data_IF_626237722279
#
_entry.id   IF_626237722279
#
_cell.length_a   1.000
_cell.length_b   1.000
_cell.length_c   1.000
_cell.angle_alpha   90.00
_cell.angle_beta   90.00
_cell.angle_gamma   90.00
#
_symmetry.space_group_name_H-M   'P 1'
#
loop_
_entity.id
_entity.type
_entity.pdbx_description
1 polymer ?
#
# COMPACT_ATOMS: atom_id res chain seq x y z
N UNK A 1 -4.44 0.83 11.61
CA UNK A 1 -3.69 2.16 10.67
C UNK A 1 -2.40 1.89 11.41
N UNK A 2 -1.26 2.06 10.10
CA UNK A 2 -0.46 1.51 10.68
C UNK A 2 0.53 2.92 11.55
N UNK A 3 1.13 2.39 12.17
CA UNK A 3 1.15 3.24 13.65
C UNK A 3 0.48 4.44 14.30
N UNK A 4 -0.89 3.85 14.89
CA UNK A 4 -1.78 4.44 15.55
C UNK A 4 -1.30 4.26 16.71
N UNK A 5 -0.97 2.98 17.14
CA UNK A 5 -0.36 2.80 18.78
C UNK A 5 0.40 2.86 18.93
N UNK A 6 1.44 3.56 18.17
CA UNK A 6 3.17 3.96 18.58
C UNK A 6 2.84 5.74 19.36
N UNK A 7 3.36 5.58 20.28
CA UNK A 7 3.50 6.94 20.56
C UNK A 7 5.01 7.79 20.12
N UNK A 8 5.14 9.03 19.84
CA UNK A 8 6.29 9.31 19.57
C UNK A 8 7.63 9.15 20.51
N UNK A 9 6.91 9.23 22.02
CA UNK A 9 8.21 8.92 22.98
C UNK A 9 8.33 7.71 22.82
N UNK A 10 8.53 6.39 21.97
CA UNK A 10 8.48 5.30 21.73
C UNK A 10 9.35 4.83 20.73
N UNK A 11 9.44 6.39 19.75
CA UNK A 11 9.86 5.99 18.35
C UNK A 11 11.59 5.71 18.47
N UNK A 12 12.31 6.10 19.57
CA UNK A 12 13.79 5.80 19.51
C UNK A 12 14.33 4.31 19.91
N UNK A 13 13.44 4.00 20.46
CA UNK A 13 13.32 2.52 20.98
C UNK A 13 12.71 1.08 19.59
N UNK A 14 11.94 1.73 18.86
CA UNK A 14 11.40 1.30 17.43
C UNK A 14 12.14 1.63 16.67
N UNK A 15 12.68 2.79 16.47
CA UNK A 15 13.77 3.16 15.50
C UNK A 15 15.19 1.46 15.61
N UNK A 16 15.73 1.95 16.66
CA UNK A 16 16.60 1.16 17.28
C UNK A 16 16.02 -0.65 17.28
N UNK A 17 15.17 -0.85 17.30
CA UNK A 17 14.39 -2.27 16.98
C UNK A 17 14.56 -2.71 15.39
N UNK A 18 14.38 -2.07 14.91
CA UNK A 18 14.22 -2.31 13.25
C UNK A 18 15.19 -2.35 12.61
N UNK A 19 16.53 -1.15 13.08
CA UNK A 19 17.98 -1.58 13.22
C UNK A 19 19.06 -2.94 13.80
N UNK A 20 18.18 -3.30 14.90
CA UNK A 20 18.29 -5.17 15.65
C UNK A 20 18.09 -5.94 14.62
N UNK A 21 16.50 -5.64 13.96
CA UNK A 21 16.06 -6.57 13.15
C UNK A 21 16.70 -6.95 11.55
N UNK A 22 16.52 -5.68 11.01
CA UNK A 22 17.52 -5.68 9.58
C UNK A 22 18.41 -4.99 9.09
N UNK A 23 19.12 -4.59 9.88
CA UNK A 23 20.65 -4.59 9.47
C UNK A 23 21.71 -5.23 9.60
N UNK A 24 21.22 -6.50 10.41
CA UNK A 24 22.14 -7.62 10.65
C UNK A 24 23.98 -7.02 10.62
N UNK A 25 24.51 -7.23 9.73
CA UNK A 25 25.99 -7.18 8.90
C UNK A 25 26.04 -5.93 8.30
N UNK A 26 24.79 -5.23 7.97
CA UNK A 26 24.71 -4.27 7.30
C UNK A 26 23.32 -4.06 6.44
N UNK A 27 23.34 -2.77 5.91
CA UNK A 27 21.86 -2.55 5.05
C UNK A 27 21.99 -3.19 3.82
N UNK A 28 21.44 -4.22 3.39
CA UNK A 28 20.98 -4.65 2.12
C UNK A 28 21.58 -3.48 1.04
N UNK A 29 20.24 -2.76 0.83
CA UNK A 29 19.61 -1.82 0.18
C UNK A 29 20.04 -0.02 0.96
N UNK A 30 20.75 1.04 0.03
CA UNK A 30 21.02 2.40 0.75
C UNK A 30 19.36 2.78 0.96
N UNK A 31 18.47 2.16 0.46
CA UNK A 31 16.96 3.14 0.51
C UNK A 31 16.35 2.64 1.36
N UNK A 32 16.84 1.36 2.15
CA UNK A 32 16.28 0.90 3.47
C UNK A 32 16.52 1.82 4.54
N UNK A 33 17.50 2.65 5.10
CA UNK A 33 17.96 3.32 6.12
C UNK A 33 17.46 4.69 5.62
N UNK A 34 17.51 5.20 4.46
CA UNK A 34 16.76 6.24 3.75
C UNK A 34 15.03 6.37 4.18
N UNK A 35 14.79 5.29 3.79
CA UNK A 35 12.83 5.18 3.94
C UNK A 35 13.00 5.33 5.55
N UNK A 36 13.51 4.61 5.94
CA UNK A 36 13.33 4.71 7.59
C UNK A 36 13.63 6.21 7.97
N UNK A 37 14.72 6.61 7.74
CA UNK A 37 14.80 8.64 8.12
C UNK A 37 13.06 9.17 7.98
N UNK A 38 12.94 9.05 6.53
CA UNK A 38 12.26 9.70 5.88
C UNK A 38 10.52 9.85 6.95
N UNK A 39 10.54 8.07 7.20
CA UNK A 39 9.00 7.55 7.86
C UNK A 39 9.11 8.06 9.12
N UNK A 40 10.29 7.88 9.96
CA UNK A 40 10.13 8.54 11.40
C UNK A 40 10.24 9.90 11.88
N UNK A 41 11.15 10.91 10.27
CA UNK A 41 10.83 12.09 10.47
C UNK A 41 9.42 12.87 10.16
N UNK A 42 8.44 12.12 9.58
CA UNK A 42 7.27 12.39 8.74
C UNK A 42 6.26 11.92 9.83
N UNK A 43 6.60 11.17 10.68
CA UNK A 43 5.24 10.63 11.67
C UNK A 43 5.59 10.78 12.93
N UNK A 44 6.98 11.03 13.08
CA UNK A 44 7.78 11.12 14.62
C UNK A 44 8.18 11.91 15.23
N UNK A 45 8.14 12.76 14.18
CA UNK A 45 9.67 14.37 14.22
C UNK A 45 10.82 14.10 15.16
N UNK A 46 11.22 12.61 14.46
CA UNK A 46 12.61 11.45 14.95
C UNK A 46 13.06 11.82 14.07
N UNK A 47 14.72 12.36 14.04
CA UNK A 47 15.68 12.73 13.02
C UNK A 47 16.50 11.41 13.74
N UNK A 48 17.18 10.47 13.06
CA UNK A 48 18.13 9.72 13.24
C UNK A 48 18.58 8.96 11.66
N UNK A 49 19.75 8.72 12.01
CA UNK A 49 21.09 8.22 11.04
C UNK A 49 21.22 6.27 11.52
N UNK A 50 19.80 5.55 10.72
CA UNK A 50 19.62 4.18 10.72
C UNK A 50 21.26 3.72 10.21
N UNK A 51 21.99 4.64 9.86
CA UNK A 51 23.21 3.56 9.30
C UNK A 51 24.39 3.38 10.57
N UNK A 52 24.13 4.70 11.44
CA UNK A 52 24.69 4.22 12.67
C UNK A 52 24.01 4.21 13.81
N UNK A 53 22.40 4.26 13.76
CA UNK A 53 21.66 3.75 14.98
C UNK A 53 22.21 2.80 15.50
N UNK A 54 22.53 2.54 17.02
CA UNK A 54 22.51 0.95 18.24
C UNK A 54 21.52 0.51 17.61
N UNK A 55 21.53 -0.70 17.51
CA UNK A 55 20.74 -1.63 17.61
C UNK A 55 19.91 -2.20 19.37
N UNK A 56 18.59 -2.11 19.43
CA UNK A 56 17.92 -2.80 20.51
C UNK A 56 17.84 -3.71 20.75
N UNK A 57 18.19 -4.66 21.91
CA UNK A 57 17.70 -6.14 22.24
C UNK A 57 15.98 -6.37 22.44
N UNK A 58 15.63 -7.74 21.80
CA UNK A 58 14.34 -8.09 21.86
C UNK A 58 13.69 -7.73 22.92
N UNK A 59 14.94 -8.23 24.28
CA UNK A 59 13.85 -7.85 25.66
C UNK A 59 13.62 -6.38 25.60
N UNK A 60 14.60 -5.33 25.44
CA UNK A 60 14.51 -4.04 25.61
C UNK A 60 13.28 -3.84 25.30
N UNK A 61 12.77 -4.03 23.70
CA UNK A 61 11.83 -4.00 22.83
C UNK A 61 10.38 -4.72 23.57
N UNK A 62 10.71 -5.88 24.42
CA UNK A 62 9.43 -6.73 24.60
C UNK A 62 8.73 -5.41 25.15
N UNK A 63 9.82 -4.69 26.56
CA UNK A 63 9.55 -4.36 28.03
C UNK A 63 8.59 -3.12 27.50
N UNK A 64 8.94 -2.50 26.31
CA UNK A 64 8.45 -1.10 26.21
C UNK A 64 7.56 -1.60 25.27
N UNK A 65 7.42 -2.05 24.08
CA UNK A 65 5.95 -2.55 23.80
C UNK A 65 4.94 -3.48 24.07
N UNK A 66 4.30 -3.47 24.89
CA UNK A 66 3.43 -4.45 26.17
C UNK A 66 2.54 -5.05 25.23
N UNK A 67 1.94 -3.78 24.28
CA UNK A 67 0.75 -4.09 23.48
C UNK A 67 1.11 -4.69 22.10
N UNK A 68 -0.19 -6.74 22.25
CA UNK A 68 0.00 -6.97 20.50
C UNK A 68 -0.11 -5.42 19.07
N UNK A 69 -0.98 -4.19 19.30
CA UNK A 69 -1.13 -3.88 18.22
C UNK A 69 0.22 -3.32 17.54
N UNK A 70 1.19 -2.90 18.97
CA UNK A 70 2.11 -1.62 19.02
C UNK A 70 3.37 -3.44 18.15
N UNK A 71 3.69 -4.07 18.36
CA UNK A 71 4.35 -5.47 17.87
C UNK A 71 4.09 -5.63 16.68
N UNK A 72 2.82 -5.75 15.91
CA UNK A 72 2.45 -5.65 15.05
C UNK A 72 2.86 -5.00 14.03
N UNK A 73 2.77 -3.69 14.28
CA UNK A 73 2.62 -2.13 13.27
C UNK A 73 4.39 -2.55 13.21
N UNK A 74 5.54 -2.67 14.58
CA UNK A 74 6.95 -3.03 14.19
C UNK A 74 7.06 -3.76 13.16
N UNK A 75 6.65 -5.56 13.48
CA UNK A 75 6.72 -6.25 12.40
C UNK A 75 6.22 -5.72 10.97
N UNK A 76 5.25 -5.06 10.37
CA UNK A 76 5.47 -4.17 9.64
C UNK A 76 6.14 -3.87 8.88
N UNK A 77 6.51 -2.79 10.00
CA UNK A 77 7.90 -1.89 9.26
C UNK A 77 8.92 -3.20 8.75
N UNK A 78 9.16 -4.26 9.76
CA UNK A 78 10.48 -4.72 9.62
C UNK A 78 10.18 -5.13 7.64
N UNK A 79 8.98 -5.58 7.67
CA UNK A 79 8.38 -6.41 6.76
C UNK A 79 8.35 -5.43 5.18
N UNK A 80 8.63 -4.02 5.42
CA UNK A 80 8.60 -2.46 4.52
C UNK A 80 10.34 -2.61 4.30
N UNK A 81 10.99 -3.04 5.31
CA UNK A 81 12.42 -3.34 4.88
C UNK A 81 12.68 -4.09 4.21
N UNK A 82 12.41 -5.47 4.60
CA UNK A 82 12.89 -6.53 3.41
C UNK A 82 11.68 -6.69 2.81
N UNK A 83 10.64 -6.12 1.89
CA UNK A 83 10.10 -6.03 0.58
C UNK A 83 10.17 -5.16 -0.43
N UNK A 84 10.94 -3.85 0.20
CA UNK A 84 11.55 -3.19 -0.56
C UNK A 84 13.00 -3.67 -1.36
N UNK A 85 12.90 -4.70 -0.89
CA UNK A 85 14.28 -4.98 -1.72
C UNK A 85 14.10 -5.60 -3.04
N UNK A 86 15.14 -6.03 -3.93
CA UNK A 86 15.59 -6.44 -5.11
C UNK A 86 15.67 -8.24 -5.05
N UNK A 87 16.03 -8.92 -4.14
CA UNK A 87 15.90 -10.19 -3.79
C UNK A 87 15.82 -10.42 -2.14
N UNK A 88 15.30 -11.41 -1.57
CA UNK A 88 15.02 -11.70 -0.19
C UNK A 88 16.33 -12.03 0.55
N UNK A 89 17.30 -11.87 1.32
CA UNK A 89 18.50 -12.74 1.69
C UNK A 89 17.67 -13.26 2.73
N UNK A 90 17.90 -14.99 3.05
CA UNK A 90 17.87 -15.68 3.78
C UNK A 90 17.81 -15.32 5.34
N UNK A 91 19.16 -14.75 5.35
CA UNK A 91 19.64 -14.13 6.69
C UNK A 91 18.50 -12.86 7.54
N UNK A 92 17.92 -11.99 6.79
CA UNK A 92 16.97 -11.17 7.26
C UNK A 92 15.76 -11.80 7.21
N UNK A 93 15.22 -12.81 6.59
CA UNK A 93 13.90 -13.56 6.93
C UNK A 93 14.33 -14.03 8.14
N UNK A 94 15.31 -14.94 8.11
CA UNK A 94 15.43 -15.56 9.89
C UNK A 94 15.33 -14.79 10.71
N UNK A 95 16.17 -13.59 10.84
CA UNK A 95 15.71 -12.37 11.46
C UNK A 95 14.60 -11.77 11.83
N UNK A 96 13.99 -11.49 11.29
CA UNK A 96 12.52 -11.07 11.05
C UNK A 96 11.67 -11.91 11.97
N UNK A 97 11.79 -13.70 11.26
CA UNK A 97 10.85 -14.27 11.77
C UNK A 97 11.01 -14.57 13.38
N UNK A 98 12.41 -14.63 13.44
CA UNK A 98 12.61 -14.47 15.31
C UNK A 98 12.58 -13.56 15.60
N UNK A 99 12.31 -12.12 15.32
CA UNK A 99 11.70 -10.76 16.09
C UNK A 99 9.98 -11.22 16.25
N UNK A 100 9.51 -11.40 15.16
CA UNK A 100 7.79 -11.98 15.22
C UNK A 100 7.52 -12.53 15.20
N UNK A 101 8.17 -14.19 16.05
CA UNK A 101 8.17 -15.29 16.87
C UNK A 101 8.42 -14.82 18.15
N UNK A 102 9.06 -14.02 19.03
CA UNK A 102 9.65 -13.16 20.13
C UNK A 102 8.33 -12.26 20.51
N UNK A 103 8.23 -11.81 19.69
CA UNK A 103 7.08 -10.53 19.97
C UNK A 103 5.82 -11.07 19.84
N UNK A 104 5.33 -12.30 19.54
CA UNK A 104 3.89 -13.02 19.54
C UNK A 104 3.20 -13.10 18.32
N UNK A 105 3.80 -11.96 17.09
CA UNK A 105 3.14 -11.50 15.95
C UNK A 105 3.07 -13.12 15.18
N UNK A 106 1.98 -13.18 14.25
CA UNK A 106 1.73 -13.89 13.38
C UNK A 106 0.73 -13.39 12.25
N UNK A 107 1.10 -13.41 10.89
CA UNK A 107 0.71 -12.09 10.25
C UNK A 107 0.49 -12.92 8.54
N UNK A 108 0.01 -12.88 7.70
CA UNK A 108 -0.67 -13.15 6.70
C UNK A 108 0.57 -12.65 5.95
N UNK A 109 1.09 -11.51 6.57
CA UNK A 109 2.41 -10.34 5.35
C UNK A 109 3.22 -11.53 5.47
N UNK A 110 3.75 -11.74 6.58
CA UNK A 110 4.77 -12.78 6.76
C UNK A 110 5.04 -13.94 5.67
N UNK A 111 3.82 -14.77 5.52
CA UNK A 111 3.32 -16.06 4.85
C UNK A 111 3.61 -15.66 3.36
N UNK A 112 3.35 -14.17 3.01
CA UNK A 112 3.54 -14.15 1.54
C UNK A 112 5.17 -13.75 1.17
N UNK A 113 5.49 -13.04 2.34
CA UNK A 113 7.27 -12.88 2.30
C UNK A 113 7.80 -14.15 2.21
N UNK A 114 7.51 -14.80 3.21
CA UNK A 114 8.04 -16.16 2.97
C UNK A 114 7.68 -17.33 1.86
N UNK A 115 6.59 -17.26 0.99
CA UNK A 115 5.78 -17.56 -0.26
C UNK A 115 7.18 -16.96 -1.58
N UNK A 116 7.34 -16.01 -1.10
CA UNK A 116 8.28 -14.59 -2.09
C UNK A 116 9.60 -15.65 -2.46
N UNK A 117 10.03 -15.19 -0.69
CA UNK A 117 11.37 -15.82 -0.27
C UNK A 117 11.74 -17.33 -1.15
N UNK A 118 10.74 -18.52 -1.53
CA UNK A 118 11.33 -19.29 -2.11
C UNK A 118 10.58 -19.50 -3.38
N UNK A 119 10.42 -18.42 -3.99
CA UNK A 119 10.33 -18.14 -5.47
C UNK A 119 8.58 -18.51 -5.62
N UNK A 120 7.91 -18.74 -5.12
CA UNK A 120 6.29 -19.18 -5.18
C UNK A 120 5.58 -17.74 -5.23
N UNK A 121 6.15 -17.03 -6.54
CA UNK A 121 5.33 -15.73 -7.00
C UNK A 121 4.41 -15.96 -7.07
N UNK A 122 4.05 -17.22 -8.04
CA UNK A 122 2.20 -17.18 -8.27
C UNK A 122 1.35 -17.52 -7.46
N UNK A 123 2.09 -17.99 -5.98
CA UNK A 123 0.71 -18.39 -5.08
C UNK A 123 1.04 -17.21 -4.13
N UNK A 124 2.07 -15.92 -3.72
CA UNK A 124 2.63 -15.02 -3.12
C UNK A 124 1.43 -14.02 -3.65
N UNK A 125 1.65 -13.79 -5.35
CA UNK A 125 -0.01 -13.01 -5.83
C UNK A 125 -0.94 -13.28 -5.36
N UNK A 126 -1.10 -14.96 -5.55
CA UNK A 126 -2.64 -14.98 -5.57
C UNK A 126 -3.04 -14.78 -3.69
N UNK A 127 -2.46 -15.18 -2.88
CA UNK A 127 -2.81 -14.87 -1.63
C UNK A 127 -2.52 -13.42 -1.74
N UNK A 128 -2.10 -12.32 -1.57
CA UNK A 128 -2.34 -11.47 -1.94
C UNK A 128 -3.53 -10.64 -2.27
N UNK A 129 -3.83 -10.55 -3.47
CA UNK A 129 -5.00 -10.55 -4.12
C UNK A 129 -6.19 -10.61 -3.12
N UNK A 130 -6.18 -11.61 -2.78
CA UNK A 130 -7.12 -12.77 -1.96
C UNK A 130 -7.93 -11.91 -0.66
N UNK A 131 -6.18 -11.62 -0.12
CA UNK A 131 -5.95 -11.52 1.92
C UNK A 131 -5.73 -9.84 2.07
N UNK A 132 -5.44 -9.25 0.78
CA UNK A 132 -5.61 -7.93 0.89
C UNK A 132 -6.44 -7.51 -0.58
N UNK A 133 -6.68 -6.72 -1.21
CA UNK A 133 -7.42 -6.12 -2.47
C UNK A 133 -8.67 -6.60 -1.67
N UNK A 134 -8.83 -7.59 -1.65
CA UNK A 134 -10.54 -8.84 -1.86
C UNK A 134 -10.73 -9.06 -0.43
N UNK A 135 -9.54 -9.34 0.88
CA UNK A 135 -9.51 -9.49 2.24
C UNK A 135 -10.65 -8.81 2.72
N UNK A 136 -11.00 -8.05 2.51
CA UNK A 136 -12.26 -7.13 3.15
C UNK A 136 -13.60 -7.29 2.61
N UNK A 137 -13.56 -8.17 1.46
CA UNK A 137 -14.53 -8.12 0.61
C UNK A 137 -15.36 -9.48 1.39
N UNK A 138 -16.36 -9.41 2.19
CA UNK A 138 -16.90 -10.67 2.55
C UNK A 138 -18.18 -11.40 2.13
N UNK A 139 -18.51 -10.73 0.72
CA UNK A 139 -19.49 -11.52 0.11
C UNK A 139 -18.56 -11.72 -1.62
N UNK A 140 -17.97 -13.04 -1.70
CA UNK A 140 -17.91 -13.01 -2.84
C UNK A 140 -19.20 -13.57 -4.07
N UNK A 141 -19.02 -13.69 -5.07
CA UNK A 141 -20.67 -14.38 -5.59
C UNK A 141 -20.17 -15.70 -5.80
N UNK A 142 -20.88 -16.77 -5.73
CA UNK A 142 -20.94 -18.02 -6.37
C UNK A 142 -19.95 -17.99 -7.70
N UNK A 143 -20.92 -17.21 -8.56
CA UNK A 143 -20.18 -17.05 -10.02
C UNK A 143 -18.86 -16.67 -10.00
N UNK A 144 -18.06 -15.85 -8.92
CA UNK A 144 -17.00 -15.39 -8.83
C UNK A 144 -15.95 -16.63 -8.35
N UNK A 145 -16.19 -17.68 -7.55
CA UNK A 145 -15.43 -18.58 -7.74
C UNK A 145 -14.80 -19.45 -8.50
N UNK A 146 -15.72 -19.75 -9.72
CA UNK A 146 -15.66 -19.77 -10.75
C UNK A 146 -14.31 -19.66 -11.79
N UNK A 147 -14.74 -18.10 -11.76
CA UNK A 147 -13.96 -16.82 -12.26
C UNK A 147 -12.73 -17.56 -11.63
N UNK A 148 -12.19 -17.53 -10.35
CA UNK A 148 -10.64 -17.47 -9.51
C UNK A 148 -10.12 -18.77 -9.85
N UNK A 149 -11.10 -20.02 -9.78
CA UNK A 149 -10.83 -21.30 -10.20
C UNK A 149 -10.09 -21.42 -11.74
N UNK A 150 -10.80 -20.36 -12.88
CA UNK A 150 -10.22 -20.45 -14.26
C UNK A 150 -8.81 -19.49 -14.33
N UNK A 151 -9.07 -18.34 -13.70
CA UNK A 151 -8.05 -16.97 -14.35
C UNK A 151 -7.34 -17.08 -13.16
N UNK A 152 -7.66 -17.50 -12.01
CA UNK A 152 -6.76 -17.16 -10.80
C UNK A 152 -6.21 -15.63 -10.25
N UNK A 153 -5.27 -15.00 -9.91
CA UNK A 153 -5.14 -13.77 -9.14
C UNK A 153 -6.10 -12.64 -10.85
N UNK A 154 -5.93 -13.12 -11.64
CA UNK A 154 -6.56 -12.09 -12.85
C UNK A 154 -7.89 -12.41 -12.63
N UNK A 155 -8.21 -12.98 -11.98
CA UNK A 155 -9.72 -12.63 -12.01
C UNK A 155 -10.51 -11.94 -10.68
N UNK A 156 -9.27 -11.48 -9.86
CA UNK A 156 -8.92 -10.34 -8.84
C UNK A 156 -8.96 -9.21 -9.45
N UNK A 157 -7.83 -8.95 -10.16
CA UNK A 157 -7.65 -7.62 -10.31
C UNK A 157 -8.33 -7.17 -12.04
N UNK A 158 -9.01 -8.28 -12.69
CA UNK A 158 -9.54 -7.36 -14.25
C UNK A 158 -10.82 -8.28 -14.39
N UNK A 159 -11.81 -7.05 -14.76
CA UNK A 159 -12.93 -7.47 -15.49
C UNK A 159 -12.79 -8.80 -16.19
N UNK A 160 -12.96 -10.48 -15.93
CA UNK A 160 -12.92 -11.40 -17.14
C UNK A 160 -14.12 -11.26 -18.20
N UNK A 161 -15.78 -10.94 -17.12
CA UNK A 161 -16.68 -11.24 -17.84
C UNK A 161 -17.07 -9.58 -18.39
N UNK A 162 -17.77 -9.49 -19.74
CA UNK A 162 -18.14 -8.27 -20.04
C UNK A 162 -19.39 -8.01 -18.99
N UNK A 163 -19.29 -7.06 -18.02
CA UNK A 163 -20.69 -6.54 -17.88
C UNK A 163 -21.07 -4.72 -18.46
N UNK A 164 -21.56 -4.78 -19.32
CA UNK A 164 -21.98 -3.17 -20.02
C UNK A 164 -22.37 -2.31 -18.98
N UNK A 165 -23.67 -2.63 -17.95
CA UNK A 165 -24.20 -1.99 -17.16
C UNK A 165 -23.32 -1.26 -16.10
N UNK A 166 -22.02 -1.81 -16.11
CA UNK A 166 -21.14 -1.32 -15.12
C UNK A 166 -20.63 -0.75 -16.19
N UNK A 167 -19.90 -0.69 -16.90
CA UNK A 167 -18.99 0.33 -17.83
C UNK A 167 -19.74 1.18 -18.43
N UNK A 168 -21.55 1.52 -18.61
CA UNK A 168 -22.10 2.38 -18.84
C UNK A 168 -22.36 3.41 -17.45
N UNK A 169 -22.21 2.81 -16.34
CA UNK A 169 -21.93 3.00 -14.92
C UNK A 169 -21.14 4.45 -14.78
N UNK A 170 -19.92 3.85 -15.12
CA UNK A 170 -18.71 4.55 -15.24
C UNK A 170 -18.57 5.42 -16.21
N UNK A 171 -19.15 5.56 -17.25
CA UNK A 171 -19.43 6.26 -18.70
C UNK A 171 -20.06 7.71 -18.68
N UNK A 172 -21.37 7.10 -17.56
CA UNK A 172 -22.24 8.29 -16.90
C UNK A 172 -21.61 9.24 -16.35
N UNK A 173 -20.45 9.07 -15.38
CA UNK A 173 -19.23 10.19 -14.79
C UNK A 173 -19.07 11.18 -15.58
N UNK A 174 -19.21 11.16 -16.77
CA UNK A 174 -18.80 12.60 -17.85
C UNK A 174 -20.24 13.22 -17.23
N UNK A 175 -21.04 12.97 -17.18
CA UNK A 175 -22.71 14.11 -16.61
C UNK A 175 -22.70 14.51 -15.22
N UNK A 176 -21.44 14.12 -14.37
CA UNK A 176 -21.44 15.02 -12.99
C UNK A 176 -20.82 16.46 -13.50
N UNK A 177 -20.96 17.25 -12.52
CA UNK A 177 -20.95 18.76 -12.51
C UNK A 177 -19.09 19.18 -12.54
N UNK A 178 -18.57 19.79 -13.11
CA UNK A 178 -17.36 20.07 -13.24
C UNK A 178 -17.05 20.78 -11.60
N UNK A 179 -15.47 20.08 -11.59
CA UNK A 179 -14.97 20.00 -9.99
C UNK A 179 -15.47 19.24 -9.32
N UNK A 180 -17.07 18.16 -9.48
CA UNK A 180 -17.23 17.04 -8.68
C UNK A 180 -16.40 15.84 -8.65
N UNK A 181 -16.27 15.14 -7.67
CA UNK A 181 -15.70 13.65 -7.66
C UNK A 181 -16.44 12.64 -8.75
N UNK A 182 -16.92 12.76 -9.56
CA UNK A 182 -17.61 11.95 -10.50
C UNK A 182 -17.00 12.25 -11.63
N UNK A 183 -16.65 13.67 -11.62
CA UNK A 183 -16.10 14.35 -12.97
C UNK A 183 -14.66 14.26 -12.98
N UNK A 184 -13.74 14.29 -12.18
CA UNK A 184 -12.71 13.72 -11.97
C UNK A 184 -12.06 12.79 -12.11
N UNK A 185 -12.87 11.96 -12.02
CA UNK A 185 -12.84 10.07 -11.94
C UNK A 185 -12.96 10.08 -13.10
N UNK A 186 -13.85 10.63 -14.06
CA UNK A 186 -14.06 10.30 -15.93
C UNK A 186 -12.86 10.75 -16.47
N UNK A 187 -12.09 12.42 -15.96
CA UNK A 187 -11.01 13.15 -16.32
C UNK A 187 -9.67 11.97 -16.63
N UNK A 188 -9.55 12.04 -15.64
CA UNK A 188 -8.63 10.71 -14.87
C UNK A 188 -8.47 9.42 -15.56
N UNK A 189 -9.66 8.87 -16.16
CA UNK A 189 -9.93 7.80 -17.04
C UNK A 189 -9.67 8.22 -18.71
N UNK A 190 -10.15 9.25 -18.73
CA UNK A 190 -9.90 9.58 -20.43
C UNK A 190 -8.45 10.02 -20.65
N UNK A 191 -8.07 10.97 -19.69
CA UNK A 191 -7.01 11.41 -20.03
C UNK A 191 -5.77 9.69 -20.37
N UNK A 192 -5.95 8.84 -19.33
CA UNK A 192 -5.41 8.10 -19.54
C UNK A 192 -5.54 6.60 -20.74
N UNK A 193 -6.60 6.81 -21.01
CA UNK A 193 -7.05 5.47 -22.41
C UNK A 193 -7.12 4.45 -21.80
N UNK A 194 -7.57 4.79 -20.44
CA UNK A 194 -8.38 3.46 -19.80
C UNK A 194 -9.52 3.37 -19.77
N UNK A 195 -9.86 1.75 -20.15
CA UNK A 195 -11.24 1.14 -20.27
C UNK A 195 -11.52 1.41 -18.96
N UNK A 196 -13.29 1.29 -18.84
CA UNK A 196 -13.98 1.60 -17.74
C UNK A 196 -14.02 0.05 -16.83
N UNK A 197 -14.45 0.20 -15.79
CA UNK A 197 -14.19 -1.09 -14.63
C UNK A 197 -15.99 -2.07 -15.91
N UNK A 198 -16.32 -3.21 -16.11
CA UNK A 198 -16.82 -3.58 -16.86
C UNK A 198 -16.52 -4.36 -18.34
N UNK A 199 -15.70 -3.55 -18.81
CA UNK A 199 -14.86 -3.76 -20.13
C UNK A 199 -13.91 -4.93 -20.22
N UNK A 200 -14.16 -6.02 -20.69
CA UNK A 200 -13.05 -7.42 -20.46
C UNK A 200 -11.89 -7.06 -20.58
N UNK A 201 -10.88 -7.20 -19.56
CA UNK A 201 -9.50 -6.51 -19.63
C UNK A 201 -9.58 -5.30 -18.75
N UNK A 202 -10.10 -4.39 -18.57
CA UNK A 202 -10.09 -3.75 -17.99
C UNK A 202 -10.18 -4.03 -16.16
N UNK A 203 -9.49 -3.33 -15.36
CA UNK A 203 -9.61 -3.05 -14.04
C UNK A 203 -10.82 -3.69 -13.35
N UNK A 204 -10.99 -4.74 -12.64
CA UNK A 204 -12.11 -5.15 -11.86
C UNK A 204 -13.07 -4.19 -11.29
N UNK A 205 -14.10 -4.89 -11.00
CA UNK A 205 -15.21 -3.66 -10.14
C UNK A 205 -14.64 -3.36 -8.76
N UNK A 206 -14.28 -4.10 -8.08
CA UNK A 206 -13.34 -4.13 -6.73
C UNK A 206 -12.28 -3.70 -6.58
N UNK A 207 -11.32 -3.54 -7.71
CA UNK A 207 -9.95 -2.67 -7.76
C UNK A 207 -10.09 -1.43 -8.31
N UNK A 208 -11.44 -1.03 -8.77
CA UNK A 208 -11.34 0.17 -9.35
C UNK A 208 -11.74 0.89 -8.38
N UNK A 209 -12.28 0.59 -6.95
CA UNK A 209 -12.52 1.50 -6.06
C UNK A 209 -11.15 2.38 -5.60
N UNK A 210 -10.31 1.67 -5.53
CA UNK A 210 -8.78 2.46 -5.46
C UNK A 210 -8.84 4.09 -6.84
N UNK A 211 -9.34 3.66 -7.42
CA UNK A 211 -9.02 4.92 -8.97
C UNK A 211 -9.34 6.12 -8.05
N UNK A 212 -10.38 6.06 -6.97
CA UNK A 212 -11.63 7.07 -7.02
C UNK A 212 -10.47 7.48 -5.77
N UNK A 213 -9.59 6.76 -4.82
CA UNK A 213 -8.78 7.40 -4.00
C UNK A 213 -7.89 8.18 -4.68
N UNK A 214 -7.12 7.38 -5.83
CA UNK A 214 -6.16 8.38 -6.62
C UNK A 214 -6.68 9.45 -6.92
N UNK A 215 -7.65 9.92 -7.26
CA UNK A 215 -7.96 11.33 -7.51
C UNK A 215 -8.71 12.41 -6.48
N UNK A 216 -8.95 11.70 -5.39
CA UNK A 216 -8.69 12.26 -3.83
C UNK A 216 -7.69 12.45 -3.56
N UNK A 217 -7.00 11.54 -3.52
CA UNK A 217 -5.43 11.77 -2.45
C UNK A 217 -4.15 12.57 -3.67
N UNK A 218 -4.82 12.90 -4.91
CA UNK A 218 -3.90 13.54 -5.50
C UNK A 218 -2.73 12.97 -6.04
N UNK A 219 -2.68 11.49 -5.97
CA UNK A 219 -1.50 11.31 -6.50
C UNK A 219 -2.00 10.30 -7.76
N UNK A 220 -1.21 10.14 -8.98
CA UNK A 220 -0.98 9.53 -10.53
C UNK A 220 -1.13 7.96 -10.61
N UNK A 221 -0.97 7.84 -11.74
CA UNK A 221 -0.39 6.23 -12.40
C UNK A 221 0.51 5.99 -12.26
N UNK A 222 1.31 6.72 -12.23
CA UNK A 222 3.13 6.02 -12.52
C UNK A 222 3.42 5.13 -11.57
N UNK A 223 4.01 4.20 -11.62
CA UNK A 223 4.63 3.35 -10.63
C UNK A 223 5.13 3.79 -9.02
N UNK A 224 5.53 5.13 -9.06
CA UNK A 224 5.99 5.88 -7.64
C UNK A 224 4.31 6.32 -7.01
N UNK A 225 3.72 7.19 -7.91
CA UNK A 225 2.59 7.48 -7.65
C UNK A 225 1.26 6.61 -7.59
N UNK A 226 1.46 4.76 -7.70
CA UNK A 226 0.74 3.33 -7.45
C UNK A 226 1.43 3.40 -5.89
N UNK A 227 2.78 3.21 -5.85
CA UNK A 227 3.44 3.11 -4.41
C UNK A 227 2.82 4.47 -3.21
N UNK A 228 2.47 5.75 -3.48
CA UNK A 228 1.96 6.45 -2.74
C UNK A 228 0.84 6.30 -2.28
N UNK A 229 -0.46 5.78 -3.55
CA UNK A 229 -2.00 5.68 -2.87
C UNK A 229 -1.58 4.11 -1.97
N UNK A 230 -0.98 3.42 -2.48
CA UNK A 230 -0.45 2.55 -1.24
C UNK A 230 -0.18 2.62 -0.03
N UNK A 231 0.38 3.37 0.14
CA UNK A 231 1.71 4.16 1.39
C UNK A 231 0.10 5.01 2.01
N UNK A 232 -0.73 5.99 1.62
CA UNK A 232 -1.85 6.47 1.98
C UNK A 232 -3.13 5.63 2.30
N UNK A 233 -3.42 4.49 1.74
CA UNK A 233 -4.43 3.49 1.71
C UNK A 233 -4.05 2.51 3.25
N UNK A 234 -2.88 2.26 2.95
CA UNK A 234 -2.58 1.43 4.28
C UNK A 234 -2.64 2.41 5.72
N UNK A 235 -2.83 3.82 6.15
CA UNK A 235 -2.76 4.17 7.29
C UNK A 235 -4.19 4.87 7.50
N UNK A 236 -4.97 4.56 6.43
CA UNK A 236 -6.74 4.90 6.61
C UNK A 236 -7.27 4.16 7.33
N UNK A 237 -7.38 2.91 7.33
CA UNK A 237 -7.78 1.71 8.24
C UNK A 237 -7.24 1.01 8.99
N UNK A 238 -7.94 0.01 10.07
CA UNK A 238 -7.49 -1.18 10.79
C UNK A 238 -7.13 -2.18 10.36
N UNK A 239 -7.59 -2.33 9.26
CA UNK A 239 -7.69 -3.88 8.41
C UNK A 239 -6.09 -4.05 8.35
N UNK A 240 -5.67 -5.20 8.27
CA UNK A 240 -4.76 -5.85 8.12
C UNK A 240 -3.92 -6.04 6.25
N UNK A 241 -5.25 -6.25 5.89
CA UNK A 241 -4.97 -6.65 3.92
C UNK A 241 -4.08 -5.34 3.35
N UNK A 242 -5.04 -4.02 4.45
CA UNK A 242 -3.96 -2.63 4.02
C UNK A 242 -3.10 -2.91 4.13
N UNK A 243 -2.32 -3.00 5.06
CA UNK A 243 -0.61 -3.44 5.08
C UNK A 243 -0.47 -4.41 4.31
N UNK A 244 -0.71 -6.17 3.97
CA UNK A 244 -0.65 -6.80 2.91
C UNK A 244 -0.47 -6.22 1.54
N UNK A 245 -1.29 -5.57 0.91
CA UNK A 245 -1.78 -4.72 -0.24
C UNK A 245 -0.23 -3.86 -0.10
N UNK A 246 -0.14 -3.06 0.91
CA UNK A 246 1.05 -2.10 0.32
C UNK A 246 2.40 -2.59 0.43
N UNK A 247 2.57 -3.37 1.42
CA UNK A 247 3.80 -3.79 1.48
C UNK A 247 4.51 -5.47 0.85
N UNK A 248 3.66 -6.00 0.67
CA UNK A 248 3.67 -7.31 0.19
C UNK A 248 2.80 -7.39 -1.29
N UNK A 249 2.31 -6.09 -1.79
CA UNK A 249 2.12 -5.60 -3.02
C UNK A 249 2.68 -4.43 -3.58
N UNK A 250 2.27 -3.47 -3.25
CA UNK A 250 2.85 -2.30 -4.14
C UNK A 250 4.56 -1.72 -3.96
N UNK A 251 5.57 -2.36 -2.73
CA UNK A 251 6.20 -2.15 -2.63
C UNK A 251 7.28 -3.58 -3.33
N UNK A 252 6.93 -4.71 -2.98
CA UNK A 252 6.76 -6.26 -4.13
C UNK A 252 6.98 -6.03 -5.55
N UNK A 253 6.02 -4.88 -6.01
CA UNK A 253 5.67 -4.97 -7.63
C UNK A 253 6.75 -3.52 -8.17
N UNK A 254 6.53 -2.78 -7.50
CA UNK A 254 7.65 -1.81 -8.18
C UNK A 254 8.62 -1.68 -7.51
N UNK A 255 9.11 -1.80 -6.18
CA UNK A 255 9.99 -0.54 -6.06
C UNK A 255 10.92 -2.61 -5.35
N UNK A 256 10.65 -3.76 -5.09
CA UNK A 256 11.52 -4.61 -5.61
C UNK A 256 11.73 -5.58 -6.79
N UNK A 257 10.08 -5.43 -7.50
CA UNK A 257 10.37 -5.83 -8.57
C UNK A 257 10.65 -7.99 -8.67
N UNK A 258 10.22 -7.86 -7.34
CA UNK A 258 10.10 -9.71 -6.99
C UNK A 258 8.69 -10.14 -7.51
N UNK A 259 7.80 -9.63 -7.57
CA UNK A 259 6.39 -10.52 -8.09
C UNK A 259 6.06 -9.86 -9.14
N UNK A 260 4.98 -10.46 -9.57
CA UNK A 260 4.44 -9.70 -11.26
C UNK A 260 2.95 -9.06 -10.68
N UNK A 261 3.07 -7.90 -11.02
CA UNK A 261 1.14 -7.54 -10.97
C UNK A 261 0.55 -8.23 -11.82
N UNK A 262 -0.92 -8.66 -11.50
CA UNK A 262 -1.64 -9.23 -12.19
C UNK A 262 -2.36 -8.16 -13.17
N UNK A 263 -2.47 -7.39 -13.20
CA UNK A 263 -2.59 -6.16 -14.30
C UNK A 263 -1.51 -5.84 -15.40
N UNK A 264 -0.58 -5.07 -14.58
CA UNK A 264 0.78 -4.57 -14.96
C UNK A 264 1.61 -5.51 -15.45
N UNK A 265 1.82 -6.65 -14.92
CA UNK A 265 2.78 -7.09 -15.00
C UNK A 265 4.53 -6.95 -14.53
N UNK A 266 5.25 -7.26 -13.94
CA UNK A 266 6.53 -7.57 -13.91
C UNK A 266 7.32 -6.18 -13.99
N UNK A 267 7.66 -4.93 -12.99
CA UNK A 267 8.58 -3.73 -12.84
C UNK A 267 10.00 -3.38 -12.36
N UNK A 268 11.03 -3.40 -13.41
CA UNK A 268 12.55 -3.31 -12.88
C UNK A 268 12.88 -2.17 -12.40
N UNK A 269 12.00 -0.90 -12.40
CA UNK A 269 12.51 0.38 -12.43
C UNK A 269 13.17 0.66 -10.80
N UNK A 270 12.89 -0.46 -10.10
CA UNK A 270 13.34 0.03 -8.70
C UNK A 270 12.74 1.43 -7.94
N UNK A 271 11.71 1.88 -7.68
CA UNK A 271 11.20 3.64 -7.84
C UNK A 271 11.67 4.22 -6.75
N UNK A 272 11.48 3.65 -5.71
CA UNK A 272 12.00 4.33 -4.10
C UNK A 272 13.46 4.99 -4.25
N UNK A 273 14.55 4.05 -5.16
CA UNK A 273 15.86 4.39 -5.48
C UNK A 273 16.19 6.07 -6.19
N UNK A 274 14.58 6.41 -6.86
CA UNK A 274 14.61 7.31 -7.48
C UNK A 274 14.61 8.65 -6.48
N UNK A 275 15.19 9.90 -6.76
CA UNK A 275 15.22 11.15 -5.75
C UNK A 275 13.98 11.82 -5.72
N UNK A 276 13.60 11.52 -3.90
CA UNK A 276 12.77 12.22 -3.34
C UNK A 276 11.70 10.99 -2.97
N UNK A 277 12.08 9.72 -3.64
CA UNK A 277 11.04 8.35 -3.23
C UNK A 277 10.61 8.09 -2.01
N UNK A 278 11.71 7.80 -1.03
CA UNK A 278 12.03 7.90 0.57
C UNK A 278 10.83 8.59 0.88
N UNK A 279 10.98 10.35 0.88
CA UNK A 279 9.86 11.29 1.59
C UNK A 279 8.86 11.37 0.66
N UNK A 280 8.26 11.02 -0.31
CA UNK A 280 6.94 10.73 -0.93
C UNK A 280 6.34 9.81 -0.13
N UNK A 281 7.05 8.61 -0.36
CA UNK A 281 6.08 7.31 0.60
C UNK A 281 5.88 7.86 2.06
N UNK A 282 7.05 8.52 2.82
CA UNK A 282 6.57 9.13 4.62
C UNK A 282 5.98 10.01 4.12
N UNK A 283 5.17 10.77 3.50
CA UNK A 283 4.57 11.98 3.30
C UNK A 283 2.97 11.11 3.11
N UNK A 284 3.11 10.42 1.98
CA UNK A 284 1.94 9.53 1.64
C UNK A 284 1.42 8.68 3.37
N UNK A 285 2.21 8.12 3.74
CA UNK A 285 1.73 7.58 5.02
C UNK A 285 1.28 8.76 6.20
N UNK A 286 1.74 9.62 6.18
CA UNK A 286 1.48 10.77 7.56
C UNK A 286 0.02 11.38 6.60
N UNK A 287 -0.36 11.50 5.30
CA UNK A 287 -1.27 11.62 4.60
C UNK A 287 -2.94 10.85 5.25
N UNK A 288 -2.06 9.53 4.93
CA UNK A 288 -2.97 8.57 5.18
C UNK A 288 -3.43 8.76 6.46
N UNK A 289 -2.94 8.85 8.00
CA UNK A 289 -2.95 9.13 8.92
C UNK A 289 -3.79 9.78 9.57
N UNK A 290 -3.93 11.02 8.60
CA UNK A 290 -4.70 12.02 9.01
C UNK A 290 -5.84 12.34 8.62
N UNK A 291 -6.36 11.12 8.03
CA UNK A 291 -7.23 10.87 6.98
C UNK A 291 -8.29 10.37 7.89
N UNK A 292 -9.86 10.70 7.61
CA UNK A 292 -10.60 10.38 8.62
C UNK A 292 -11.97 9.36 7.56
N UNK A 293 -11.54 9.17 6.52
CA UNK A 293 -12.45 8.14 5.63
C UNK A 293 -11.28 7.04 5.49
N UNK A 294 -11.94 5.85 5.65
CA UNK A 294 -11.66 4.46 5.15
C UNK A 294 -11.47 4.48 3.95
N UNK A 295 -10.45 3.94 3.33
CA UNK A 295 -10.08 4.09 1.83
C UNK A 295 -9.83 2.88 1.31
N UNK A 296 -9.79 1.93 2.35
CA UNK A 296 -9.59 0.30 1.89
C UNK A 296 -10.80 -0.40 1.52
N UNK A 297 -11.96 -0.32 2.69
CA UNK A 297 -13.32 -1.03 2.96
C UNK A 297 -14.05 -0.07 1.29
N UNK A 298 -15.14 -1.03 1.39
CA UNK A 298 -16.21 -0.83 0.11
C UNK A 298 -16.69 0.09 0.11
N UNK A 299 -17.09 1.35 -0.05
CA UNK A 299 -18.12 2.28 -0.33
C UNK A 299 -17.92 2.87 -1.75
N UNK A 300 -19.64 3.01 -1.60
CA UNK A 300 -20.22 3.31 -3.11
C UNK A 300 -19.81 4.67 -3.77
N UNK A 301 -19.21 4.91 -4.16
CA UNK A 301 -18.49 6.36 -4.12
C UNK A 301 -19.51 7.52 -5.29
N UNK A 302 -20.64 6.45 -6.17
CA UNK A 302 -21.11 7.12 -7.02
C UNK A 302 -22.60 7.80 -6.29
N UNK A 303 -22.03 7.39 -4.96
CA UNK A 303 -23.29 8.30 -3.79
C UNK A 303 -23.27 9.86 -4.02
N UNK A 304 -21.53 9.86 -3.99
CA UNK A 304 -21.21 11.32 -3.47
C UNK A 304 -20.70 11.79 -4.86
N UNK A 305 -20.91 11.10 -6.34
CA UNK A 305 -19.86 11.45 -7.23
C UNK A 305 -20.15 12.86 -7.80
N UNK A 306 -21.67 13.57 -7.43
CA UNK A 306 -21.88 14.79 -8.15
C UNK A 306 -21.33 15.83 -6.96
N UNK A 307 -20.76 15.60 -5.77
CA UNK A 307 -20.55 16.54 -4.79
C UNK A 307 -18.89 16.93 -5.01
N UNK A 308 -18.72 18.71 -4.92
CA UNK A 308 -17.33 19.32 -5.08
C UNK A 308 -16.17 18.30 -4.35
N UNK A 309 -15.67 18.03 -5.01
CA UNK A 309 -13.85 17.13 -4.77
C UNK A 309 -12.92 17.70 -3.37
N UNK A 310 -13.32 19.09 -3.56
CA UNK A 310 -12.81 20.08 -2.33
C UNK A 310 -13.40 19.59 -1.12
N UNK A 311 -14.63 19.84 -0.95
CA UNK A 311 -16.05 19.55 0.15
C UNK A 311 -15.85 17.56 0.78
N UNK A 312 -15.40 16.99 -0.02
CA UNK A 312 -15.70 15.85 0.13
C UNK A 312 -13.61 15.52 0.68
N UNK A 313 -12.59 16.33 0.70
CA UNK A 313 -11.46 16.34 0.80
C UNK A 313 -11.45 17.04 2.32
N UNK A 314 -12.43 18.20 2.33
CA UNK A 314 -12.41 18.95 3.71
C UNK A 314 -12.99 17.94 4.59
N UNK A 315 -14.19 17.29 4.23
CA UNK A 315 -14.98 16.58 5.27
C UNK A 315 -14.30 15.13 5.50
N UNK A 316 -13.16 14.73 5.11
CA UNK A 316 -12.99 13.47 5.31
C UNK A 316 -11.52 13.69 5.58
N UNK A 317 -10.88 14.95 5.78
CA UNK A 317 -9.62 15.40 5.80
C UNK A 317 -7.91 14.83 4.93
N UNK A 318 -8.39 14.88 3.53
CA UNK A 318 -7.82 14.45 2.92
C UNK A 318 -6.18 15.66 2.89
N UNK A 319 -5.35 15.88 4.04
CA UNK A 319 -4.82 16.94 4.04
C UNK A 319 -3.63 17.11 2.51
N UNK A 320 -3.49 18.24 1.71
CA UNK A 320 -2.42 18.15 0.50
C UNK A 320 -1.33 17.84 1.02
N UNK A 321 -0.61 17.29 0.18
CA UNK A 321 1.34 16.85 -0.35
C UNK A 321 1.70 18.02 0.29
N UNK A 322 3.16 17.77 0.67
CA UNK A 322 4.04 18.32 1.35
C UNK A 322 5.34 18.27 0.56
N UNK A 323 5.09 17.34 -0.46
CA UNK A 323 6.56 17.03 -1.24
C UNK A 323 6.07 17.53 -2.31
N UNK A 324 7.49 18.50 -3.53
CA UNK A 324 6.47 19.28 -4.72
C UNK A 324 7.00 18.31 -5.79
N UNK A 325 7.50 17.45 -6.03
CA UNK A 325 7.93 16.61 -7.27
C UNK A 325 6.91 15.51 -7.11
N UNK A 326 5.60 15.08 -6.78
CA UNK A 326 4.72 14.48 -6.76
C UNK A 326 3.58 14.64 -7.21
N UNK A 327 3.81 14.43 -8.65
CA UNK A 327 2.68 14.82 -9.43
C UNK A 327 1.42 14.92 -8.99
N UNK A 328 0.30 15.32 -9.55
CA UNK A 328 -1.14 15.17 -9.12
C UNK A 328 -1.53 14.46 -10.28
N UNK A 329 -2.64 13.98 -9.94
CA UNK A 329 -3.78 12.77 -10.88
C UNK A 329 -3.98 13.29 -12.25
N UNK A 330 -4.22 15.03 -12.35
CA UNK A 330 -4.70 15.59 -13.47
C UNK A 330 -3.77 15.81 -14.14
N UNK A 331 -1.93 15.76 -14.12
CA UNK A 331 -1.35 16.15 -15.17
C UNK A 331 -1.44 14.63 -16.41
N UNK A 332 -0.97 15.43 -17.80
CA UNK A 332 -1.30 14.05 -18.77
C UNK A 332 0.76 13.46 -18.87
N UNK A 333 0.54 12.04 -18.66
CA UNK A 333 1.60 11.49 -18.53
C UNK A 333 2.02 11.01 -19.95
#
# INVERSE_FOLDING_TARGET
MFFKHIKTSQAPVMAAAIVGACRENGWSLDVQPKLLGAIFSALFDFDADFRTLPAATMEEVAAEFPNAPERREMVDLMLICELCLHDLPAELSDSIDRWAVYLGVEESDLTVARELARGAQARAQFDLYRNGFWGACADMDPAYTALIEADGARALAMTITPDPEESARWAALEHCPSGSLGRCVWEFYHQRGFDYPGTPGAVSKAESHHDWVHVLCDYGTTPMGEVEVGAFRMTTTDDPGAALTFVAGQLAFYQGGIMPSALTGLHPDHILETPGGPERVADALRRGRECKFDTYHKFDFFTVASEPIEALRDRWNFVPKVVSDSPSWDLEI
#
